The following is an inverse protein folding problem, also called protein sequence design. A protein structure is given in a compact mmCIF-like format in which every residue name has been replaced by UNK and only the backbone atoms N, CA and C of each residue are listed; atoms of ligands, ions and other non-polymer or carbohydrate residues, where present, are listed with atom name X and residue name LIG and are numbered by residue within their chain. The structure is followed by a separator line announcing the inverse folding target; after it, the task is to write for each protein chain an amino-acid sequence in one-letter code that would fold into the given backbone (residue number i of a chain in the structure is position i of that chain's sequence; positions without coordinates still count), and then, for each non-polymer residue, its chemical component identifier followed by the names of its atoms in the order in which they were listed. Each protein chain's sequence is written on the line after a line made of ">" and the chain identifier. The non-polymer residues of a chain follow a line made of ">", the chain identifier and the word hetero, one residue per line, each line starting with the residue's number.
data_IF_968553132994
#
_entry.id   IF_968553132994
#
_cell.length_a   1.000
_cell.length_b   1.000
_cell.length_c   1.000
_cell.angle_alpha   90.00
_cell.angle_beta   90.00
_cell.angle_gamma   90.00
#
_symmetry.space_group_name_H-M   'P 1'
#
loop_
_entity.id
_entity.type
_entity.pdbx_description
1 polymer ?
#
# COMPACT_ATOMS: atom_id res chain seq x y z
N UNK A 1 -27.81 32.47 9.07
CA UNK A 1 -26.75 32.15 8.00
C UNK A 1 -25.17 31.72 8.44
N UNK A 2 -24.99 32.84 9.13
CA UNK A 2 -23.33 32.57 10.02
C UNK A 2 -23.43 31.26 10.90
N UNK A 3 -24.36 30.93 11.62
CA UNK A 3 -24.57 28.64 11.51
C UNK A 3 -24.13 27.91 10.41
N UNK A 4 -24.73 28.35 9.67
CA UNK A 4 -24.70 27.09 8.56
C UNK A 4 -23.29 27.12 7.70
N UNK A 5 -23.00 28.82 7.61
CA UNK A 5 -21.49 29.06 7.43
C UNK A 5 -20.63 28.01 8.04
N UNK A 6 -20.27 28.02 9.29
CA UNK A 6 -19.98 27.20 10.52
C UNK A 6 -19.69 26.14 10.53
N UNK A 7 -20.95 25.49 10.32
CA UNK A 7 -21.23 24.06 9.75
C UNK A 7 -20.83 23.39 8.69
N UNK A 8 -20.69 24.25 7.61
CA UNK A 8 -20.18 23.76 6.50
C UNK A 8 -18.63 23.77 6.57
N UNK A 9 -17.72 24.88 7.54
CA UNK A 9 -16.27 25.13 7.59
C UNK A 9 -15.77 23.96 8.22
N UNK A 10 -16.95 23.43 9.31
CA UNK A 10 -16.61 22.52 10.16
C UNK A 10 -16.19 21.12 9.60
N UNK A 11 -17.15 20.93 8.76
CA UNK A 11 -17.46 19.28 7.81
C UNK A 11 -16.24 19.51 6.67
N UNK A 12 -15.85 20.38 6.48
CA UNK A 12 -14.73 20.39 5.80
C UNK A 12 -13.38 20.25 6.47
N UNK A 13 -13.23 20.50 7.52
CA UNK A 13 -11.94 20.55 8.41
C UNK A 13 -11.96 18.78 8.85
N UNK A 14 -13.41 18.48 8.95
CA UNK A 14 -13.11 17.21 9.67
C UNK A 14 -12.90 16.32 8.71
N UNK A 15 -13.20 16.79 6.93
CA UNK A 15 -13.09 15.70 5.82
C UNK A 15 -11.15 15.91 5.68
N UNK A 16 -10.67 17.31 6.00
CA UNK A 16 -8.99 16.81 5.66
C UNK A 16 -8.83 16.08 6.67
N UNK A 17 -9.13 16.31 7.93
CA UNK A 17 -8.45 15.32 9.20
C UNK A 17 -8.50 14.25 8.80
N UNK A 18 -9.57 13.44 8.49
CA UNK A 18 -9.42 12.29 7.84
C UNK A 18 -8.75 11.81 6.49
N UNK A 19 -8.58 13.06 5.57
CA UNK A 19 -8.35 12.56 4.19
C UNK A 19 -6.60 12.08 4.63
N UNK A 20 -6.11 13.33 5.73
CA UNK A 20 -4.60 13.11 6.34
C UNK A 20 -4.06 11.82 7.21
N UNK A 21 -5.56 11.37 7.77
CA UNK A 21 -5.37 9.93 8.55
C UNK A 21 -5.02 8.83 7.61
N UNK A 22 -5.96 8.45 6.77
CA UNK A 22 -5.74 8.07 5.81
C UNK A 22 -4.35 7.83 4.66
N UNK A 23 -3.96 9.18 4.26
CA UNK A 23 -2.32 9.40 3.64
C UNK A 23 -1.40 8.76 4.64
N UNK A 24 -1.50 8.72 6.28
CA UNK A 24 -0.69 8.35 7.34
C UNK A 24 -0.63 6.93 7.36
N UNK A 25 -2.33 6.44 7.48
CA UNK A 25 -2.25 5.21 7.68
C UNK A 25 -2.06 4.15 5.90
N UNK A 26 -1.72 4.71 5.07
CA UNK A 26 -0.98 4.04 3.59
C UNK A 26 0.76 4.56 3.40
N UNK A 27 1.30 5.31 4.18
CA UNK A 27 2.58 5.47 4.48
C UNK A 27 2.82 4.89 5.48
N UNK A 28 2.43 4.06 6.85
CA UNK A 28 2.50 2.90 7.64
C UNK A 28 2.39 1.51 6.62
N UNK A 29 1.13 1.68 6.09
CA UNK A 29 1.31 0.18 5.23
C UNK A 29 2.33 0.04 3.98
N UNK A 30 2.96 0.78 3.77
CA UNK A 30 3.99 0.97 2.84
C UNK A 30 4.87 0.68 3.19
N UNK A 31 5.61 0.95 4.53
CA UNK A 31 6.72 0.37 5.37
C UNK A 31 6.60 -0.88 5.86
N UNK A 32 5.35 -1.51 6.48
CA UNK A 32 4.91 -2.30 7.03
C UNK A 32 4.78 -3.46 5.61
N UNK A 33 4.59 -3.49 4.82
CA UNK A 33 3.98 -4.28 3.62
C UNK A 33 6.11 -4.27 2.80
N UNK A 34 7.01 -3.61 3.15
CA UNK A 34 8.62 -3.32 2.64
C UNK A 34 9.39 -4.30 3.64
N UNK A 35 8.99 -4.25 4.99
CA UNK A 35 9.85 -4.77 6.14
C UNK A 35 9.26 -6.35 6.20
N UNK A 36 8.31 -6.15 5.63
CA UNK A 36 7.66 -8.32 5.15
C UNK A 36 8.11 -8.47 3.99
N UNK A 37 8.68 -8.27 3.22
CA UNK A 37 8.92 -8.35 2.12
C UNK A 37 10.61 -8.28 2.17
N UNK A 38 11.04 -7.63 2.94
CA UNK A 38 12.66 -7.95 2.90
C UNK A 38 12.90 -8.99 4.54
N UNK A 39 12.18 -9.12 5.09
CA UNK A 39 11.45 -10.49 6.07
C UNK A 39 11.48 -11.62 5.29
N UNK A 40 10.66 -11.36 4.57
CA UNK A 40 10.87 -13.03 3.76
C UNK A 40 11.78 -13.12 2.71
N UNK A 41 12.27 -12.59 1.82
CA UNK A 41 13.44 -12.35 1.74
C UNK A 41 15.06 -12.65 2.42
N UNK A 42 15.20 -12.27 3.78
CA UNK A 42 15.71 -12.56 4.24
C UNK A 42 16.53 -13.75 5.23
N UNK A 43 14.99 -14.50 5.21
CA UNK A 43 14.23 -15.69 5.35
C UNK A 43 14.88 -16.98 4.33
N UNK A 44 14.76 -16.53 3.05
CA UNK A 44 14.34 -17.74 1.64
C UNK A 44 13.03 -18.22 1.71
N UNK A 45 11.98 -17.69 1.97
CA UNK A 45 10.85 -17.98 1.75
C UNK A 45 10.71 -18.15 0.25
N UNK A 46 11.76 -17.51 -0.36
CA UNK A 46 11.11 -17.73 -2.02
C UNK A 46 11.38 -19.27 -2.25
N UNK A 47 12.04 -20.35 -1.42
CA UNK A 47 12.18 -21.80 -1.58
C UNK A 47 11.01 -22.54 -2.03
N UNK A 48 10.53 -22.55 -3.16
CA UNK A 48 9.06 -23.47 -2.84
C UNK A 48 10.05 -24.91 -3.22
N UNK A 49 9.35 -26.08 -2.42
CA UNK A 49 9.60 -27.38 -2.60
C UNK A 49 8.82 -28.22 -3.44
N UNK A 50 9.17 -28.93 -4.64
CA UNK A 50 8.36 -29.37 -5.17
C UNK A 50 8.49 -31.21 -4.86
N UNK A 51 7.83 -31.71 -3.69
CA UNK A 51 7.72 -33.43 -3.87
C UNK A 51 7.40 -33.96 -5.14
N UNK A 52 8.36 -34.68 -5.85
CA UNK A 52 8.28 -35.69 -7.00
C UNK A 52 8.48 -36.98 -6.56
N UNK A 53 7.67 -38.05 -7.00
CA UNK A 53 7.75 -39.28 -6.80
C UNK A 53 8.62 -40.33 -8.20
N UNK A 54 9.91 -40.28 -8.68
CA UNK A 54 10.53 -41.30 -9.31
C UNK A 54 9.88 -42.53 -9.87
N UNK A 55 9.24 -43.30 -10.42
CA UNK A 55 8.57 -44.33 -10.50
C UNK A 55 9.32 -45.84 -9.82
N UNK A 56 10.52 -45.69 -9.69
CA UNK A 56 11.67 -46.49 -9.06
C UNK A 56 11.76 -46.35 -7.58
N UNK A 57 10.72 -45.39 -6.82
CA UNK A 57 11.12 -45.79 -5.11
C UNK A 57 11.72 -44.78 -5.00
N UNK A 58 11.13 -44.21 -3.28
CA UNK A 58 11.70 -43.63 -2.53
C UNK A 58 12.87 -42.14 -2.47
N UNK A 59 13.39 -41.69 -3.13
CA UNK A 59 13.98 -40.67 -3.53
C UNK A 59 12.85 -39.44 -3.79
N UNK A 60 12.71 -39.00 -2.48
CA UNK A 60 11.72 -37.24 -2.59
C UNK A 60 13.11 -36.59 -3.13
N UNK A 61 13.30 -35.78 -4.16
CA UNK A 61 14.34 -34.94 -4.12
C UNK A 61 13.67 -33.56 -4.35
N UNK A 62 13.70 -32.67 -2.92
CA UNK A 62 13.56 -31.48 -2.61
C UNK A 62 14.39 -30.69 -4.08
N UNK A 63 13.73 -30.37 -5.30
CA UNK A 63 14.23 -29.04 -6.16
C UNK A 63 13.44 -27.74 -5.46
N UNK A 64 14.41 -26.88 -4.96
CA UNK A 64 14.54 -25.72 -4.51
C UNK A 64 14.47 -24.70 -6.23
N UNK A 65 12.88 -24.01 -6.01
CA UNK A 65 13.16 -23.05 -7.05
C UNK A 65 12.37 -21.25 -6.00
N UNK A 66 14.17 -20.58 -6.63
CA UNK A 66 14.36 -19.40 -6.19
C UNK A 66 13.81 -18.72 -6.92
N UNK A 67 12.86 -17.18 -6.27
CA UNK A 67 12.04 -16.92 -7.09
C UNK A 67 13.23 -15.88 -7.21
N UNK A 68 13.61 -15.26 -8.59
CA UNK A 68 14.99 -14.37 -8.83
C UNK A 68 14.47 -12.99 -8.41
N UNK A 69 15.91 -12.30 -8.22
CA UNK A 69 15.92 -11.13 -7.49
C UNK A 69 14.94 -10.20 -8.53
N UNK A 70 14.80 -10.61 -9.42
CA UNK A 70 14.05 -9.34 -10.59
C UNK A 70 12.74 -9.60 -10.76
N UNK A 71 11.85 -10.97 -9.76
CA UNK A 71 10.73 -11.43 -9.41
C UNK A 71 9.97 -10.36 -8.30
N UNK A 72 10.85 -10.63 -7.74
CA UNK A 72 10.72 -9.97 -6.29
C UNK A 72 10.72 -8.45 -6.66
N UNK A 73 12.08 -7.99 -7.34
CA UNK A 73 11.72 -6.31 -7.56
C UNK A 73 10.54 -5.87 -8.37
N UNK A 74 10.13 -6.57 -8.93
CA UNK A 74 8.45 -6.86 -9.73
C UNK A 74 7.24 -6.42 -8.99
N UNK A 75 7.14 -7.38 -8.42
CA UNK A 75 6.42 -7.53 -6.92
C UNK A 75 6.34 -6.07 -6.06
N UNK A 76 7.66 -5.87 -5.70
CA UNK A 76 7.90 -4.14 -4.88
C UNK A 76 7.43 -3.41 -5.36
N UNK A 77 7.67 -3.13 -6.89
CA UNK A 77 7.78 -1.90 -7.84
C UNK A 77 6.15 -1.87 -7.87
N UNK A 78 5.18 -2.80 -8.01
CA UNK A 78 4.03 -2.84 -8.20
C UNK A 78 2.73 -2.61 -7.42
N UNK A 79 3.41 -2.83 -5.78
CA UNK A 79 2.79 -2.74 -4.49
C UNK A 79 3.08 -1.13 -4.54
N UNK A 80 4.23 -0.76 -4.73
CA UNK A 80 4.88 0.93 -4.28
C UNK A 80 4.02 1.64 -5.61
N UNK A 81 3.70 0.90 -6.53
CA UNK A 81 2.82 2.20 -7.74
C UNK A 81 1.59 2.21 -7.29
N UNK A 82 0.74 0.89 -6.70
CA UNK A 82 -0.44 1.02 -6.17
C UNK A 82 -1.03 2.29 -5.11
N UNK A 83 0.22 2.28 -4.12
CA UNK A 83 -0.11 2.75 -3.07
C UNK A 83 0.21 4.35 -3.31
N UNK A 84 1.28 4.59 -4.13
CA UNK A 84 1.74 5.92 -4.29
C UNK A 84 0.04 6.41 -5.33
N UNK A 85 -0.18 5.33 -5.71
CA UNK A 85 -1.50 6.30 -6.85
C UNK A 85 -3.00 6.37 -6.15
N UNK A 86 -2.86 5.69 -4.85
CA UNK A 86 -3.83 5.93 -3.72
C UNK A 86 -3.52 7.12 -2.98
N UNK A 87 -1.92 7.43 -2.40
CA UNK A 87 -1.89 8.75 -2.37
C UNK A 87 -1.86 10.24 -2.91
N UNK A 88 -1.58 9.89 -4.21
CA UNK A 88 -2.53 10.66 -4.82
C UNK A 88 -3.89 11.35 -5.44
N UNK A 89 -4.93 10.29 -5.55
CA UNK A 89 -6.05 10.18 -5.33
C UNK A 89 -6.65 11.35 -4.05
N UNK A 90 -5.81 10.75 -3.09
CA UNK A 90 -6.11 11.32 -1.59
C UNK A 90 -5.84 13.16 -1.60
N UNK A 91 -4.28 13.59 -2.50
CA UNK A 91 -3.92 14.77 -2.06
C UNK A 91 -4.48 15.91 -3.16
N UNK A 92 -5.24 14.79 -4.34
CA UNK A 92 -6.04 15.27 -4.92
C UNK A 92 -7.39 16.20 -4.63
N UNK A 93 -8.26 14.75 -3.53
CA UNK A 93 -9.29 15.09 -3.26
C UNK A 93 -9.03 16.39 -2.08
N UNK A 94 -7.93 16.48 -1.32
CA UNK A 94 -7.21 17.36 -0.50
C UNK A 94 -7.37 19.04 -1.11
N UNK A 95 -6.85 18.54 -2.52
CA UNK A 95 -6.81 20.09 -3.07
C UNK A 95 -7.78 20.77 -3.11
N UNK A 96 -8.79 19.73 -4.13
CA UNK A 96 -10.50 20.46 -4.51
C UNK A 96 -11.30 20.74 -3.01
N UNK A 97 -10.55 19.96 -1.92
CA UNK A 97 -11.79 20.28 -0.80
C UNK A 97 -11.18 21.60 -0.10
N UNK A 98 -9.50 22.14 -0.53
CA UNK A 98 -9.00 23.59 0.38
C UNK A 98 -9.77 24.03 -0.76
N UNK A 99 -9.99 23.66 -2.16
CA UNK A 99 -10.80 25.14 -2.79
C UNK A 99 -11.92 25.31 -2.89
N UNK A 100 -12.49 24.19 -2.41
CA UNK A 100 -14.18 24.92 -1.84
C UNK A 100 -14.14 25.92 -0.70
N UNK A 101 -13.10 25.13 0.08
CA UNK A 101 -12.85 26.22 1.49
C UNK A 101 -12.78 27.68 1.18
N UNK A 102 -11.56 27.48 0.34
CA UNK A 102 -11.42 29.49 -0.26
C UNK A 102 -12.79 29.86 -0.55
N UNK A 103 -13.53 28.91 -1.85
CA UNK A 103 -14.24 29.97 -2.09
C UNK A 103 -15.58 30.44 -0.91
N UNK A 104 -16.15 29.51 0.19
CA UNK A 104 -16.62 29.61 1.00
C UNK A 104 -16.14 30.82 2.07
N UNK A 105 -15.24 31.01 2.04
CA UNK A 105 -14.01 32.43 2.98
C UNK A 105 -14.34 33.44 2.26
N UNK A 106 -14.71 33.61 0.53
CA UNK A 106 -14.44 34.80 -0.03
C UNK A 106 -16.36 35.28 0.07
#
# INVERSE_FOLDING_TARGET
>A
MEDKRREELKDIIDEINRLEKNISFYEDEIDVAMDTLEFLYSFHCHRISFDGSSDEGEFRENVPINLRDNDIKEVEDLIEEKLRNQIEEYENEISKTYQKLSELLK
#
